data_IF_582999714288
#
_entry.id   IF_582999714288
#
_cell.length_a   1.000
_cell.length_b   1.000
_cell.length_c   1.000
_cell.angle_alpha   90.00
_cell.angle_beta   90.00
_cell.angle_gamma   90.00
#
_symmetry.space_group_name_H-M   'P 1'
#
loop_
_entity.id
_entity.type
_entity.pdbx_description
1 polymer ?
#
# COMPACT_ATOMS: atom_id res chain seq x y z
N UNK A 1 9.16 -8.46 -4.35
CA UNK A 1 7.99 -10.07 -4.97
C UNK A 1 7.01 -10.03 -3.50
N UNK A 2 5.59 -10.14 -3.83
CA UNK A 2 4.90 -10.76 -3.44
C UNK A 2 4.66 -11.80 -3.37
N UNK A 3 4.61 -12.80 -2.73
CA UNK A 3 4.43 -14.31 -2.80
C UNK A 3 2.65 -14.33 -2.94
N UNK A 4 2.28 -13.97 -3.74
CA UNK A 4 0.44 -14.62 -4.17
C UNK A 4 -0.44 -15.78 -2.80
N UNK A 5 -0.61 -16.21 -1.66
CA UNK A 5 -1.25 -17.23 -1.21
C UNK A 5 -2.28 -17.36 -1.47
N UNK A 6 -2.64 -18.37 -1.83
CA UNK A 6 -4.15 -19.13 -2.43
C UNK A 6 -5.26 -18.74 -1.00
N UNK A 7 -6.50 -18.69 -1.20
CA UNK A 7 -7.49 -18.34 -0.60
C UNK A 7 -7.84 -19.51 0.68
N UNK A 8 -7.38 -20.82 0.18
CA UNK A 8 -7.07 -21.43 0.76
C UNK A 8 -6.11 -21.66 2.09
N UNK A 9 -5.01 -21.26 1.29
CA UNK A 9 -3.76 -20.80 2.47
C UNK A 9 -3.98 -19.43 3.51
N UNK A 10 -4.96 -18.19 2.48
CA UNK A 10 -4.94 -17.36 4.11
C UNK A 10 -6.04 -18.14 4.96
N UNK A 11 -7.22 -18.11 4.28
CA UNK A 11 -8.17 -19.08 5.21
C UNK A 11 -7.53 -19.83 6.73
N UNK A 12 -6.44 -20.86 5.91
CA UNK A 12 -5.85 -21.41 7.17
C UNK A 12 -4.77 -20.20 8.07
N UNK A 13 -4.52 -19.33 7.78
CA UNK A 13 -3.25 -18.20 8.10
C UNK A 13 -4.67 -17.63 9.31
N UNK A 14 -5.68 -17.73 8.98
CA UNK A 14 -6.55 -16.87 9.83
C UNK A 14 -6.83 -17.90 10.96
N UNK A 15 -7.46 -18.98 10.44
CA UNK A 15 -7.70 -19.87 11.71
C UNK A 15 -6.91 -20.56 12.66
N UNK A 16 -5.02 -20.45 12.60
CA UNK A 16 -4.12 -20.68 13.03
C UNK A 16 -3.82 -19.94 14.00
N UNK A 17 -3.98 -18.03 13.42
CA UNK A 17 -4.14 -17.34 14.32
C UNK A 17 -4.82 -16.92 15.04
N UNK A 18 -6.55 -17.55 14.90
CA UNK A 18 -7.39 -17.88 16.12
C UNK A 18 -7.19 -18.66 17.04
N UNK A 19 -6.29 -19.93 16.76
CA UNK A 19 -6.75 -20.50 17.34
C UNK A 19 -5.22 -20.85 18.49
N UNK A 20 -4.28 -19.43 17.76
CA UNK A 20 -3.02 -19.39 18.81
C UNK A 20 -3.50 -18.17 20.13
N UNK A 21 -4.52 -17.77 19.44
CA UNK A 21 -5.18 -17.00 20.72
C UNK A 21 -4.75 -15.10 20.45
N UNK A 22 -4.75 -15.33 18.64
CA UNK A 22 -3.77 -13.90 18.18
C UNK A 22 -2.61 -13.70 18.61
N UNK A 23 -1.25 -15.02 19.05
CA UNK A 23 -0.26 -14.61 19.44
C UNK A 23 0.26 -14.73 17.94
N UNK A 24 0.50 -13.98 17.01
CA UNK A 24 1.23 -14.21 15.53
C UNK A 24 2.64 -15.01 15.53
N UNK A 25 3.31 -14.85 16.59
CA UNK A 25 4.83 -15.10 16.47
C UNK A 25 4.42 -17.02 16.69
N UNK A 26 3.33 -17.40 17.34
CA UNK A 26 3.31 -18.96 17.83
C UNK A 26 2.45 -19.57 16.29
N UNK A 27 1.35 -18.19 15.71
CA UNK A 27 0.62 -18.74 14.73
C UNK A 27 1.50 -19.16 13.40
N UNK A 28 2.36 -18.13 13.74
CA UNK A 28 3.32 -18.68 12.04
C UNK A 28 4.81 -19.59 12.67
N UNK A 29 4.48 -19.91 13.59
CA UNK A 29 5.46 -21.27 14.03
C UNK A 29 4.57 -22.38 13.76
N UNK A 30 3.18 -22.38 14.24
CA UNK A 30 2.15 -23.59 14.07
C UNK A 30 2.11 -23.97 12.78
N UNK A 31 2.07 -22.72 12.03
CA UNK A 31 1.51 -23.07 10.47
C UNK A 31 2.58 -23.54 10.05
N UNK A 32 3.95 -23.10 10.19
CA UNK A 32 4.83 -23.45 9.31
C UNK A 32 5.10 -25.31 9.85
N UNK A 33 5.13 -25.50 10.82
CA UNK A 33 4.96 -27.03 11.12
C UNK A 33 3.70 -27.38 10.77
N UNK A 34 2.70 -27.34 10.50
CA UNK A 34 1.48 -28.23 9.87
C UNK A 34 1.45 -27.76 8.30
N UNK A 35 2.03 -26.85 7.73
CA UNK A 35 1.84 -26.60 6.09
C UNK A 35 3.26 -26.66 5.74
N UNK A 36 4.38 -26.46 6.14
CA UNK A 36 5.70 -26.79 5.72
C UNK A 36 6.28 -25.14 5.11
N UNK A 37 5.18 -24.22 4.99
CA UNK A 37 5.34 -23.04 4.62
C UNK A 37 5.81 -22.13 5.68
N UNK A 38 6.96 -21.21 5.23
CA UNK A 38 6.99 -20.13 6.42
C UNK A 38 6.55 -18.99 5.87
N UNK A 39 5.73 -18.61 6.38
CA UNK A 39 5.08 -16.77 6.55
C UNK A 39 5.42 -15.74 7.17
N UNK A 40 5.57 -14.84 6.76
CA UNK A 40 5.68 -13.37 7.39
C UNK A 40 4.86 -13.04 8.13
N UNK A 41 4.99 -12.14 9.51
CA UNK A 41 3.84 -11.89 10.38
C UNK A 41 3.30 -11.32 9.90
N UNK A 42 3.96 -9.82 8.95
CA UNK A 42 3.25 -9.18 8.12
C UNK A 42 1.99 -9.63 7.26
N UNK A 43 2.11 -10.86 6.79
CA UNK A 43 1.71 -11.28 5.73
C UNK A 43 0.14 -11.41 6.50
N UNK A 44 0.74 -12.62 7.71
CA UNK A 44 -0.72 -13.02 8.53
C UNK A 44 -1.61 -12.28 9.08
N UNK A 45 -0.79 -10.80 9.79
CA UNK A 45 -2.23 -9.82 9.95
C UNK A 45 -2.42 -9.19 8.96
N UNK A 46 -1.87 -8.89 7.94
CA UNK A 46 -2.34 -8.26 6.78
C UNK A 46 -3.75 -9.13 6.22
N UNK A 47 -3.51 -10.56 5.76
CA UNK A 47 -4.55 -11.32 5.34
C UNK A 47 -6.04 -11.28 6.30
N UNK A 48 -5.97 -11.35 7.59
CA UNK A 48 -6.86 -11.09 8.80
C UNK A 48 -7.41 -9.77 8.71
N UNK A 49 -6.55 -9.00 8.96
CA UNK A 49 -6.72 -7.72 8.36
C UNK A 49 -8.21 -6.92 7.71
N UNK A 50 -7.61 -7.26 6.13
CA UNK A 50 -8.45 -7.43 5.26
C UNK A 50 -9.89 -8.17 4.90
N UNK A 51 -9.88 -9.14 5.64
CA UNK A 51 -10.91 -9.97 5.69
C UNK A 51 -11.92 -9.91 6.58
N UNK A 52 -11.45 -9.03 7.94
CA UNK A 52 -12.24 -8.32 8.34
C UNK A 52 -12.27 -7.12 7.77
N UNK A 53 -12.08 -6.24 7.02
CA UNK A 53 -12.19 -4.70 6.69
C UNK A 53 -13.10 -4.34 5.73
N UNK A 54 -12.93 -6.13 4.71
CA UNK A 54 -13.09 -5.84 3.00
C UNK A 54 -13.49 -7.39 2.92
N UNK A 55 -13.98 -8.21 3.70
CA UNK A 55 -14.46 -9.38 3.37
C UNK A 55 -13.74 -10.21 2.33
N UNK A 56 -12.60 -9.61 2.47
CA UNK A 56 -12.22 -10.60 1.10
C UNK A 56 -10.16 -10.57 1.55
N UNK A 57 -9.47 -11.52 0.87
CA UNK A 57 -8.16 -11.63 1.34
C UNK A 57 -7.53 -11.16 0.09
N UNK A 58 -8.10 -10.44 -0.90
CA UNK A 58 -7.44 -10.09 -2.08
C UNK A 58 -6.59 -8.69 -1.60
N UNK A 59 -5.18 -8.51 -2.17
CA UNK A 59 -5.01 -7.11 -1.43
C UNK A 59 -5.34 -6.16 -2.78
N UNK A 60 -6.20 -4.88 -1.80
CA UNK A 60 -6.40 -4.20 -3.15
C UNK A 60 -4.83 -3.38 -3.24
N UNK A 61 -4.75 -3.59 -4.59
CA UNK A 61 -3.45 -2.65 -4.79
C UNK A 61 -3.38 -1.22 -4.98
N UNK A 62 -4.86 -0.93 -5.12
CA UNK A 62 -4.68 0.62 -4.94
C UNK A 62 -4.65 1.07 -3.51
N UNK A 63 -4.74 0.42 -2.22
CA UNK A 63 -4.68 0.97 -0.90
C UNK A 63 -3.62 0.48 -0.59
N UNK A 64 -3.39 -1.05 -0.79
CA UNK A 64 -2.03 -1.38 0.47
C UNK A 64 -0.65 -1.33 -0.10
N UNK A 65 -0.87 -0.41 -1.50
CA UNK A 65 0.54 0.34 -2.25
C UNK A 65 0.71 1.56 -1.60
N UNK A 66 0.94 1.67 -0.25
CA UNK A 66 0.94 3.00 0.28
C UNK A 66 1.65 4.30 -0.45
N UNK A 67 1.08 4.92 -1.17
CA UNK A 67 1.59 6.64 -1.52
C UNK A 67 1.37 7.10 -0.02
N UNK A 68 2.28 7.95 0.23
CA UNK A 68 2.00 8.13 1.70
C UNK A 68 1.38 9.80 1.09
N UNK A 69 0.17 9.82 1.06
CA UNK A 69 -1.14 10.47 0.62
C UNK A 69 -0.88 12.36 1.18
N UNK A 70 -0.61 11.97 2.31
CA UNK A 70 -0.54 12.85 3.36
C UNK A 70 0.59 14.41 2.55
N UNK A 71 1.56 13.67 2.49
CA UNK A 71 2.48 15.08 1.99
C UNK A 71 2.91 15.31 0.37
N UNK A 72 1.91 13.72 -0.17
CA UNK A 72 1.82 14.02 -1.44
C UNK A 72 0.71 15.07 -1.79
N UNK A 73 -0.30 15.17 -1.08
CA UNK A 73 -1.39 15.86 -1.78
C UNK A 73 -0.95 17.66 -1.41
N UNK A 74 -0.59 18.01 -0.15
CA UNK A 74 -0.52 19.30 -0.34
C UNK A 74 0.59 19.95 -1.15
N UNK A 75 1.55 19.09 -1.50
CA UNK A 75 2.48 19.61 -2.88
C UNK A 75 1.92 19.40 -3.94
N UNK A 76 1.07 18.60 -3.86
CA UNK A 76 0.33 18.56 -5.69
C UNK A 76 -0.47 19.46 -5.47
N UNK A 77 -1.57 20.34 -4.42
CA UNK A 77 -2.24 21.34 -4.39
C UNK A 77 -1.63 22.55 -4.46
N UNK A 78 -0.33 22.80 -4.12
CA UNK A 78 0.31 23.63 -4.33
C UNK A 78 1.41 24.03 -6.24
N UNK A 79 1.15 22.69 -6.49
CA UNK A 79 1.54 22.90 -7.65
C UNK A 79 0.30 23.12 -8.83
N UNK A 80 -0.82 22.89 -8.21
CA UNK A 80 -1.88 22.88 -9.48
C UNK A 80 -2.10 24.45 -8.66
N UNK A 81 -2.47 24.99 -7.57
CA UNK A 81 -2.67 26.85 -7.26
C UNK A 81 -1.51 27.05 -8.33
N UNK A 82 -0.24 26.82 -8.12
CA UNK A 82 0.28 28.10 -9.45
C UNK A 82 0.04 27.62 -10.65
N UNK A 83 -0.22 26.85 -11.21
CA UNK A 83 -0.52 26.68 -12.80
C UNK A 83 -1.92 27.41 -12.88
N UNK A 84 -2.32 27.10 -11.96
CA UNK A 84 -3.85 28.52 -12.00
C UNK A 84 -3.67 29.65 -11.79
N UNK A 85 -2.81 29.84 -11.23
CA UNK A 85 -2.19 31.35 -11.35
C UNK A 85 -1.56 31.28 -12.10
N UNK A 86 -0.50 30.91 -13.25
CA UNK A 86 0.47 30.95 -14.48
C UNK A 86 0.29 29.54 -15.35
N UNK A 87 -0.90 30.06 -16.41
CA UNK A 87 -1.38 28.64 -16.94
C UNK A 87 -0.10 28.92 -18.02
N UNK A 88 0.64 29.44 -18.35
CA UNK A 88 1.73 29.45 -19.41
C UNK A 88 2.76 29.65 -18.93
N UNK A 89 3.20 29.00 -17.58
CA UNK A 89 4.64 28.52 -16.69
C UNK A 89 5.28 27.24 -17.41
N UNK A 90 6.09 26.97 -17.59
CA UNK A 90 6.50 25.62 -18.20
C UNK A 90 7.09 24.72 -17.17
N UNK A 91 6.76 23.59 -16.74
CA UNK A 91 6.97 22.06 -15.93
C UNK A 91 8.26 23.02 -15.88
N UNK A 92 9.32 23.02 -16.36
CA UNK A 92 10.43 22.74 -16.09
C UNK A 92 11.24 23.81 -15.24
N UNK A 93 10.38 25.24 -15.61
CA UNK A 93 10.57 26.14 -14.59
C UNK A 93 9.91 26.20 -13.44
N UNK A 94 8.79 25.65 -12.94
CA UNK A 94 8.10 25.27 -11.95
C UNK A 94 8.46 24.06 -11.09
N UNK A 95 9.33 23.31 -11.49
CA UNK A 95 10.52 22.29 -10.65
C UNK A 95 11.00 22.35 -9.45
N UNK A 96 12.22 23.82 -9.86
CA UNK A 96 12.96 24.03 -8.58
C UNK A 96 12.41 24.80 -7.51
N UNK A 97 10.71 25.12 -7.44
CA UNK A 97 10.37 26.10 -6.74
C UNK A 97 9.24 24.99 -5.92
N UNK A 98 9.61 23.43 -6.18
CA UNK A 98 8.44 22.56 -5.78
C UNK A 98 9.66 21.48 -4.95
N UNK A 99 10.92 21.81 -4.87
CA UNK A 99 11.72 21.07 -4.96
C UNK A 99 11.54 19.38 -5.33
N UNK A 100 11.19 19.22 -6.55
CA UNK A 100 10.61 18.39 -7.12
C UNK A 100 11.08 18.25 -8.45
N UNK A 101 11.07 16.56 -8.81
CA UNK A 101 11.48 16.47 -10.79
C UNK A 101 10.36 17.45 -11.58
N UNK A 102 10.94 17.76 -12.61
CA UNK A 102 9.96 18.20 -13.55
C UNK A 102 8.32 17.11 -14.22
N UNK A 103 9.47 15.86 -14.01
CA UNK A 103 8.30 14.44 -14.18
C UNK A 103 6.73 14.31 -13.28
N UNK A 104 7.81 15.24 -12.02
CA UNK A 104 6.51 14.67 -10.85
C UNK A 104 5.77 15.91 -11.21
N UNK A 105 5.92 17.35 -11.30
CA UNK A 105 5.09 18.13 -11.92
C UNK A 105 3.88 17.74 -13.20
N UNK A 106 4.71 17.44 -14.21
CA UNK A 106 4.23 17.09 -15.46
C UNK A 106 2.47 15.94 -15.05
N UNK A 107 3.03 14.75 -14.16
CA UNK A 107 2.34 13.46 -13.40
C UNK A 107 1.10 14.36 -12.60
N UNK A 108 1.88 14.87 -11.59
CA UNK A 108 0.48 15.97 -11.16
C UNK A 108 -0.67 16.81 -12.30
N UNK A 109 -0.03 17.64 -13.17
CA UNK A 109 -0.90 18.30 -13.99
C UNK A 109 -1.72 17.04 -14.82
N UNK A 110 -1.50 16.22 -15.08
CA UNK A 110 -2.49 14.98 -15.66
C UNK A 110 -3.29 14.01 -14.95
N UNK A 111 -2.99 14.24 -13.90
CA UNK A 111 -4.14 13.36 -12.71
C UNK A 111 -2.83 11.58 -12.94
N UNK A 112 -2.06 11.47 -12.86
CA UNK A 112 -1.35 10.40 -13.22
C UNK A 112 -0.68 10.00 -12.07
N UNK A 113 -0.89 10.42 -10.82
CA UNK A 113 -0.28 10.24 -9.26
C UNK A 113 -0.86 8.78 -9.28
#
# INVERSE_FOLDING_TARGET
MSFQYSNVQYTEMVRTLAQCGDNVALACRTFNQRYGTRIDRRTMLAATQRLRDHGTFRPNTAIDRGANVRTRSSLQNEILDYFDENPHASTREAAPRFQCSHMHVWRTLRGDN
#
